data_IF_170457316837
#
_entry.id   IF_170457316837
#
_cell.length_a   1.000
_cell.length_b   1.000
_cell.length_c   1.000
_cell.angle_alpha   90.00
_cell.angle_beta   90.00
_cell.angle_gamma   90.00
#
_symmetry.space_group_name_H-M   'P 1'
#
loop_
_entity.id
_entity.type
_entity.pdbx_description
1 polymer ?
#
# COMPACT_ATOMS: atom_id res chain seq x y z
N UNK A 1 -4.63 1.66 -17.02
CA UNK A 1 -4.35 2.16 -15.59
C UNK A 1 -4.33 1.30 -14.20
N UNK A 2 -3.16 1.09 -13.20
CA UNK A 2 -3.00 0.57 -12.37
C UNK A 2 -4.01 1.23 -11.31
N UNK A 3 -5.11 0.59 -10.28
CA UNK A 3 -5.92 1.22 -9.21
C UNK A 3 -4.69 1.35 -8.40
N UNK A 4 -4.58 2.73 -7.56
CA UNK A 4 -3.55 2.89 -6.50
C UNK A 4 -3.85 2.08 -5.19
N UNK A 5 -2.93 1.60 -4.54
CA UNK A 5 -2.87 0.91 -3.35
C UNK A 5 -4.49 1.84 -2.32
N UNK A 6 -5.60 1.47 -1.56
CA UNK A 6 -5.92 2.07 -0.79
C UNK A 6 -6.13 1.33 0.67
N UNK A 7 -6.91 1.96 1.76
CA UNK A 7 -7.23 1.34 2.91
C UNK A 7 -7.59 -0.04 2.39
N UNK A 8 -8.97 0.02 1.70
CA UNK A 8 -9.38 -1.39 1.61
C UNK A 8 -8.89 -2.20 0.70
N UNK A 9 -7.12 -2.11 0.17
CA UNK A 9 -6.35 -3.10 -0.16
C UNK A 9 -5.85 -3.83 0.96
N UNK A 10 -6.00 -3.30 2.22
CA UNK A 10 -5.53 -3.58 3.50
C UNK A 10 -6.76 -4.87 3.81
N UNK A 11 -7.55 -5.27 3.12
CA UNK A 11 -8.88 -6.27 3.55
C UNK A 11 -8.14 -7.73 3.00
N UNK A 12 -6.86 -8.01 2.44
CA UNK A 12 -6.43 -8.52 1.66
C UNK A 12 -5.37 -8.97 2.31
N UNK A 13 -4.34 -8.18 2.98
CA UNK A 13 -3.72 -9.15 3.96
C UNK A 13 -3.59 -9.73 4.85
N UNK A 14 -3.20 -10.73 4.71
CA UNK A 14 -3.24 -11.68 6.01
C UNK A 14 -2.09 -12.26 6.37
N UNK A 15 -1.13 -12.25 5.92
CA UNK A 15 0.73 -12.41 6.24
C UNK A 15 0.90 -10.58 5.57
N UNK A 16 2.19 -11.27 6.26
CA UNK A 16 3.29 -9.83 5.98
C UNK A 16 4.16 -10.04 4.68
N UNK A 17 4.23 -11.12 3.78
CA UNK A 17 4.05 -11.23 2.05
C UNK A 17 3.15 -10.54 1.01
N UNK A 18 1.95 -10.66 1.98
CA UNK A 18 0.81 -9.78 0.82
C UNK A 18 0.78 -8.58 0.90
N UNK A 19 1.55 -8.08 1.75
CA UNK A 19 1.78 -6.27 1.98
C UNK A 19 2.31 -5.91 0.52
N UNK A 20 3.21 -6.63 0.27
CA UNK A 20 4.04 -6.13 -0.60
C UNK A 20 3.45 -6.34 -2.38
N UNK A 21 2.66 -7.35 -2.19
CA UNK A 21 1.27 -7.51 -3.31
C UNK A 21 0.56 -6.51 -3.38
N UNK A 22 -0.25 -6.34 -2.32
CA UNK A 22 -0.87 -5.41 -2.42
C UNK A 22 -0.03 -3.87 -2.60
N UNK A 23 0.39 -3.34 -2.19
CA UNK A 23 1.16 -2.28 -2.99
C UNK A 23 1.64 -1.81 -4.57
N UNK A 24 0.74 -1.33 -5.67
CA UNK A 24 0.66 -1.09 -6.61
C UNK A 24 0.58 0.06 -6.87
N UNK A 25 2.22 0.19 -7.12
CA UNK A 25 2.02 2.01 -7.93
C UNK A 25 2.02 2.39 -9.34
N UNK A 26 0.46 3.06 -8.93
CA UNK A 26 0.11 3.41 -10.30
C UNK A 26 0.77 4.75 -11.03
N UNK A 27 1.47 4.83 -10.64
CA UNK A 27 2.69 6.36 -11.58
C UNK A 27 3.72 5.50 -11.80
N UNK A 28 4.09 4.38 -12.18
CA UNK A 28 5.46 3.30 -12.00
C UNK A 28 5.57 3.82 -13.93
N UNK A 29 4.74 4.16 -14.82
CA UNK A 29 4.90 4.40 -15.91
C UNK A 29 4.85 6.02 -16.46
N UNK A 30 4.21 7.00 -15.34
CA UNK A 30 4.28 8.49 -15.43
C UNK A 30 5.49 9.17 -14.59
N UNK A 31 6.40 9.87 -15.39
CA UNK A 31 7.12 11.15 -14.82
C UNK A 31 7.90 9.69 -13.17
N UNK A 32 7.81 9.02 -13.77
CA UNK A 32 8.44 7.27 -12.65
C UNK A 32 10.06 7.57 -12.57
N UNK A 33 10.53 8.04 -10.83
CA UNK A 33 12.22 8.12 -10.97
C UNK A 33 12.00 6.78 -9.64
N UNK A 34 12.99 6.24 -9.18
CA UNK A 34 13.40 5.64 -8.16
C UNK A 34 13.34 6.30 -6.66
N UNK A 35 13.31 7.23 -6.84
CA UNK A 35 13.28 7.86 -5.54
C UNK A 35 11.93 8.30 -5.47
N UNK A 36 11.27 8.53 -6.33
CA UNK A 36 9.80 9.27 -6.01
C UNK A 36 8.82 7.52 -5.94
N UNK A 37 8.99 6.11 -6.70
CA UNK A 37 8.56 4.95 -6.53
C UNK A 37 8.82 4.37 -4.92
N UNK A 38 9.79 4.65 -4.16
CA UNK A 38 10.28 4.23 -2.90
C UNK A 38 9.85 5.35 -1.77
N UNK A 39 9.43 6.59 -2.34
CA UNK A 39 8.63 7.54 -1.02
C UNK A 39 7.04 6.56 -1.27
N UNK A 40 6.61 6.42 -2.95
CA UNK A 40 5.25 6.05 -3.01
C UNK A 40 4.94 4.80 -2.28
N UNK A 41 5.66 3.97 -2.47
CA UNK A 41 6.26 2.53 -1.32
C UNK A 41 5.85 2.68 -0.44
N UNK A 42 6.86 3.23 0.00
CA UNK A 42 6.53 3.51 1.92
C UNK A 42 5.77 4.52 2.68
N UNK A 43 4.58 4.95 1.53
CA UNK A 43 3.54 5.59 2.31
C UNK A 43 2.69 4.72 2.30
N UNK A 44 2.48 4.22 1.07
CA UNK A 44 1.60 3.12 0.57
C UNK A 44 1.51 1.77 2.09
N UNK A 45 2.80 1.50 2.06
CA UNK A 45 3.44 0.28 3.22
C UNK A 45 2.72 0.62 4.78
N UNK A 46 2.58 2.38 4.70
CA UNK A 46 2.65 2.77 6.08
C UNK A 46 1.26 2.85 6.51
N UNK A 47 0.22 3.17 5.25
CA UNK A 47 -1.05 3.39 5.36
C UNK A 47 -1.70 2.37 5.63
N UNK A 48 -1.04 1.05 5.05
CA UNK A 48 -1.77 -0.21 4.96
C UNK A 48 -1.78 -1.43 6.16
N UNK A 49 -0.47 -0.42 6.99
CA UNK A 49 -0.06 -1.12 7.86
C UNK A 49 -1.02 -0.47 9.53
N UNK A 50 -1.11 0.74 9.32
CA UNK A 50 -1.88 1.24 10.17
C UNK A 50 -2.97 0.73 10.08
N UNK A 51 -3.62 0.79 8.51
CA UNK A 51 -5.11 0.22 8.86
C UNK A 51 -5.19 -1.65 9.33
N UNK A 52 -4.22 -1.93 9.12
CA UNK A 52 -4.07 -3.41 9.83
C UNK A 52 -4.20 -2.79 11.46
N UNK A 53 -3.50 -2.37 11.82
CA UNK A 53 -3.00 -1.59 13.41
C UNK A 53 -4.64 -1.35 14.38
N UNK A 54 -5.16 -0.60 13.44
CA UNK A 54 -6.90 -0.10 13.92
C UNK A 54 -7.88 -0.25 13.70
N UNK A 55 -7.44 -1.45 12.88
CA UNK A 55 -9.18 -2.54 12.03
C UNK A 55 -9.34 -3.12 12.99
N UNK A 56 -8.65 -3.95 14.31
CA UNK A 56 -9.33 -4.36 15.57
C UNK A 56 -9.74 -3.72 16.83
N UNK A 57 -9.01 -1.98 16.93
CA UNK A 57 -9.74 -1.08 17.90
C UNK A 57 -11.28 -0.64 17.67
N UNK A 58 -11.96 -1.31 16.55
CA UNK A 58 -13.13 -0.61 16.96
C UNK A 58 -14.57 -1.16 17.36
N UNK A 59 -14.21 -2.47 17.48
CA UNK A 59 -14.90 -3.84 18.21
C UNK A 59 -15.19 -3.94 19.98
#
# INVERSE_FOLDING_TARGET
MPRRTYEKSGSKIEQASDLDEAVKDKRVEWRASPSKERRRRRRYEKRLTKELLFRGVED
#
